data_IF_407927445640
#
_entry.id   IF_407927445640
#
_cell.length_a   1.000
_cell.length_b   1.000
_cell.length_c   1.000
_cell.angle_alpha   90.00
_cell.angle_beta   90.00
_cell.angle_gamma   90.00
#
_symmetry.space_group_name_H-M   'P 1'
#
loop_
_entity.id
_entity.type
_entity.pdbx_description
1 polymer ?
#
# COMPACT_ATOMS: atom_id res chain seq x y z
N UNK A 1 2.68 8.20 -10.96
CA UNK A 1 0.93 8.53 -10.87
C UNK A 1 0.88 7.07 -9.79
N UNK A 2 -0.48 6.69 -9.53
CA UNK A 2 -1.36 6.12 -8.37
C UNK A 2 -2.61 6.05 -8.99
N UNK A 3 -3.06 5.11 -8.82
CA UNK A 3 -4.80 4.40 -8.65
C UNK A 3 -5.61 4.83 -7.52
N UNK A 4 -6.41 5.16 -7.54
CA UNK A 4 -7.69 5.15 -6.64
C UNK A 4 -8.78 4.76 -7.21
N UNK A 5 -8.75 3.38 -7.20
CA UNK A 5 -10.01 3.01 -7.86
C UNK A 5 -9.61 3.00 -9.42
N UNK A 6 -10.55 3.42 -10.31
CA UNK A 6 -10.28 3.38 -11.82
C UNK A 6 -9.87 4.60 -11.99
N UNK A 7 -9.87 5.72 -11.26
CA UNK A 7 -9.16 6.79 -11.32
C UNK A 7 -7.80 6.55 -11.03
N UNK A 8 -6.63 7.76 -11.99
CA UNK A 8 -5.14 7.79 -12.17
C UNK A 8 -4.96 9.44 -11.02
N UNK A 9 -4.17 9.36 -10.43
CA UNK A 9 -3.90 10.40 -9.47
C UNK A 9 -2.20 10.89 -10.06
N UNK A 10 -1.89 11.92 -9.77
CA UNK A 10 -0.50 12.39 -9.53
C UNK A 10 -0.57 12.57 -8.27
N UNK A 11 0.57 12.08 -7.10
CA UNK A 11 0.90 12.19 -6.12
C UNK A 11 2.62 12.73 -5.99
N UNK A 12 2.35 14.78 -5.64
CA UNK A 12 3.71 15.14 -5.47
C UNK A 12 3.77 15.58 -4.32
N UNK A 13 5.51 15.39 -3.62
CA UNK A 13 6.09 15.72 -2.57
C UNK A 13 6.16 17.32 -3.09
N UNK A 14 5.75 18.14 -2.37
CA UNK A 14 5.89 19.76 -2.17
C UNK A 14 6.98 20.35 -1.72
N UNK A 15 7.11 21.75 -1.92
CA UNK A 15 8.28 22.43 -1.57
C UNK A 15 8.32 22.61 0.32
N UNK A 16 7.13 22.59 0.77
CA UNK A 16 7.35 22.68 2.70
C UNK A 16 7.26 21.22 2.78
N UNK A 17 8.02 20.19 2.21
CA UNK A 17 7.45 18.37 2.64
C UNK A 17 6.40 17.81 2.89
N UNK A 18 4.85 18.79 2.58
CA UNK A 18 3.87 17.83 2.53
C UNK A 18 3.63 16.75 1.08
N UNK A 19 2.82 16.52 1.08
CA UNK A 19 2.18 15.27 -0.21
C UNK A 19 0.97 15.83 -0.28
N UNK A 20 0.82 16.68 -1.99
CA UNK A 20 -0.67 16.32 -2.38
C UNK A 20 -1.03 15.38 -3.63
N UNK A 21 -1.91 15.25 -3.92
CA UNK A 21 -2.65 14.09 -4.91
C UNK A 21 -3.67 15.17 -5.76
N UNK A 22 -3.49 14.88 -7.20
CA UNK A 22 -4.46 15.35 -8.24
C UNK A 22 -5.10 14.06 -8.62
N UNK A 23 -6.10 14.59 -9.48
CA UNK A 23 -6.62 13.86 -10.39
C UNK A 23 -5.68 14.02 -11.99
N UNK A 24 -5.30 13.20 -12.36
CA UNK A 24 -4.25 12.95 -13.50
C UNK A 24 -4.74 13.69 -14.96
N UNK A 25 -5.89 14.58 -14.85
CA UNK A 25 -6.69 14.86 -15.69
C UNK A 25 -6.51 16.74 -15.86
N UNK A 26 -6.03 17.13 -17.33
CA UNK A 26 -5.83 18.66 -17.37
C UNK A 26 -7.62 18.98 -17.21
N UNK A 27 -7.54 20.25 -16.92
CA UNK A 27 -8.66 20.79 -16.64
C UNK A 27 -9.29 22.18 -17.33
N UNK A 28 -8.09 21.70 -18.87
CA UNK A 28 -8.95 22.26 -20.01
C UNK A 28 -10.13 21.19 -20.76
N UNK A 29 -9.39 20.50 -21.15
CA UNK A 29 -9.94 19.45 -22.14
C UNK A 29 -10.18 17.69 -21.66
N UNK A 30 -9.54 17.77 -20.71
CA UNK A 30 -9.79 16.16 -20.01
C UNK A 30 -8.16 15.44 -20.90
N UNK A 31 -7.60 16.12 -20.78
CA UNK A 31 -6.36 14.95 -21.66
C UNK A 31 -5.53 14.76 -20.17
N UNK A 32 -5.18 13.17 -20.30
CA UNK A 32 -3.76 12.96 -19.23
C UNK A 32 -2.80 13.83 -19.01
N UNK A 33 -2.55 13.96 -17.88
CA UNK A 33 -1.68 15.18 -18.13
C UNK A 33 -0.33 14.16 -18.00
N UNK A 34 0.37 13.46 -16.84
CA UNK A 34 1.66 13.03 -16.89
C UNK A 34 1.60 11.37 -17.51
N UNK A 35 2.28 11.02 -18.20
CA UNK A 35 2.06 9.06 -18.66
C UNK A 35 3.68 9.02 -18.19
N UNK A 36 4.50 9.50 -17.60
CA UNK A 36 5.41 8.95 -16.41
C UNK A 36 5.19 8.07 -15.25
N UNK A 37 5.15 7.10 -14.89
CA UNK A 37 4.81 6.48 -13.59
C UNK A 37 5.78 7.03 -12.50
N UNK A 38 7.14 7.75 -12.44
CA UNK A 38 7.52 8.37 -11.05
C UNK A 38 8.40 9.70 -12.17
N UNK A 39 9.07 10.34 -11.43
CA UNK A 39 9.70 11.41 -11.64
C UNK A 39 10.02 12.39 -11.03
N UNK A 40 10.96 13.54 -11.34
CA UNK A 40 11.12 14.79 -10.25
C UNK A 40 11.09 15.84 -11.50
N UNK A 41 9.76 16.50 -10.98
CA UNK A 41 8.95 18.17 -12.19
C UNK A 41 8.57 18.64 -11.02
N UNK A 42 8.66 20.19 -11.69
CA UNK A 42 8.30 21.75 -10.52
C UNK A 42 7.07 21.92 -11.03
N UNK A 43 6.87 21.13 -12.14
CA UNK A 43 5.28 21.30 -12.70
C UNK A 43 4.78 20.29 -14.08
N UNK A 44 3.58 20.01 -14.57
CA UNK A 44 3.29 19.29 -15.23
C UNK A 44 2.50 20.14 -16.51
N UNK A 45 2.74 19.82 -17.87
CA UNK A 45 2.68 20.81 -19.04
C UNK A 45 1.84 19.83 -19.77
N UNK A 46 0.55 20.27 -19.94
CA UNK A 46 -0.07 19.79 -20.95
C UNK A 46 -0.15 19.50 -22.22
N UNK A 47 0.48 18.28 -23.11
CA UNK A 47 0.90 18.22 -23.95
C UNK A 47 -0.06 17.79 -24.92
N UNK A 48 -1.52 18.05 -24.95
CA UNK A 48 -2.29 18.72 -25.91
C UNK A 48 -2.71 20.50 -26.33
N UNK A 49 -2.56 21.37 -25.08
CA UNK A 49 -2.67 22.68 -26.06
C UNK A 49 -1.44 23.55 -24.87
N UNK A 50 -0.48 22.38 -24.25
CA UNK A 50 0.47 23.50 -23.32
C UNK A 50 0.35 24.00 -22.42
N UNK A 51 -1.25 23.68 -21.82
CA UNK A 51 -1.33 24.35 -19.85
C UNK A 51 -0.94 23.94 -19.26
N UNK A 52 0.02 24.46 -18.47
CA UNK A 52 1.41 23.74 -17.12
C UNK A 52 0.64 24.86 -15.81
N UNK A 53 0.32 23.55 -14.90
CA UNK A 53 0.50 23.32 -13.68
C UNK A 53 1.35 23.05 -13.16
N UNK A 54 1.58 23.83 -11.49
CA UNK A 54 2.33 23.75 -10.72
C UNK A 54 2.63 21.85 -10.06
N UNK A 55 3.37 21.74 -9.17
CA UNK A 55 3.20 20.45 -8.26
C UNK A 55 2.45 20.82 -7.03
N UNK A 56 2.26 21.77 -6.83
CA UNK A 56 1.07 22.54 -6.13
C UNK A 56 -0.43 22.18 -6.99
N UNK A 57 -0.56 21.83 -8.00
CA UNK A 57 -1.44 21.69 -8.87
C UNK A 57 -2.44 23.04 -9.53
N UNK A 58 -1.51 23.90 -9.08
CA UNK A 58 -1.93 25.31 -9.64
C UNK A 58 -2.01 25.67 -11.25
N UNK A 59 -2.83 26.10 -11.80
CA UNK A 59 -2.89 26.50 -13.13
C UNK A 59 -1.92 27.65 -13.31
N UNK A 60 -0.81 27.58 -13.29
CA UNK A 60 0.38 28.37 -13.98
C UNK A 60 0.64 29.32 -15.40
N UNK A 61 0.32 28.27 -16.48
CA UNK A 61 0.45 28.72 -17.59
C UNK A 61 -0.46 28.38 -18.39
N UNK A 62 -1.10 29.34 -19.45
CA UNK A 62 -1.39 28.92 -20.63
C UNK A 62 -0.95 30.00 -21.93
N UNK A 63 -0.71 28.92 -22.69
CA UNK A 63 0.09 29.77 -23.78
C UNK A 63 -1.26 30.61 -25.02
N UNK A 64 -0.53 31.52 -25.28
CA UNK A 64 -1.19 32.82 -25.67
C UNK A 64 -2.92 33.11 -24.82
N UNK A 65 -2.55 33.32 -23.43
CA UNK A 65 -3.08 33.58 -22.37
C UNK A 65 -3.81 35.26 -22.71
N UNK A 66 -3.07 36.00 -23.22
CA UNK A 66 -2.97 37.49 -23.23
C UNK A 66 -4.19 38.07 -24.54
N UNK A 67 -3.63 37.38 -25.51
CA UNK A 67 -3.73 36.82 -27.17
C UNK A 67 -5.11 36.65 -27.25
N UNK A 68 -6.09 35.71 -26.67
CA UNK A 68 -7.06 34.98 -26.64
C UNK A 68 -7.91 34.49 -25.37
N UNK A 69 -7.67 34.86 -24.09
CA UNK A 69 -8.41 34.59 -23.03
C UNK A 69 -8.71 36.15 -22.21
N UNK A 70 -7.37 36.96 -22.42
CA UNK A 70 -7.13 38.60 -21.85
C UNK A 70 -7.39 37.67 -20.54
N UNK A 71 -8.59 38.97 -19.92
CA UNK A 71 -8.59 38.62 -18.03
C UNK A 71 -10.31 37.64 -17.53
N UNK A 72 -10.70 37.09 -19.08
CA UNK A 72 -11.66 36.06 -18.73
C UNK A 72 -11.26 34.93 -17.89
N UNK A 73 -10.20 34.07 -18.14
CA UNK A 73 -10.14 33.41 -17.87
C UNK A 73 -9.35 33.22 -16.48
N UNK A 74 -9.97 32.89 -15.27
CA UNK A 74 -9.74 33.03 -13.70
C UNK A 74 -8.72 31.30 -13.58
N UNK A 75 -7.26 31.78 -14.03
CA UNK A 75 -6.43 30.81 -13.31
C UNK A 75 -6.97 29.99 -11.96
N UNK A 76 -7.22 30.66 -11.24
CA UNK A 76 -7.47 30.47 -9.98
C UNK A 76 -8.46 29.11 -9.31
N UNK A 77 -9.54 29.29 -10.42
CA UNK A 77 -10.57 28.21 -10.23
C UNK A 77 -10.34 27.21 -11.54
N UNK A 78 -9.45 27.09 -12.05
CA UNK A 78 -8.68 26.01 -12.87
C UNK A 78 -8.25 25.27 -12.84
N UNK A 79 -6.61 25.27 -10.89
CA UNK A 79 -6.11 24.13 -10.58
C UNK A 79 -6.35 22.83 -10.92
N UNK A 80 -5.45 21.90 -10.50
CA UNK A 80 -6.17 20.44 -11.17
C UNK A 80 -7.07 19.73 -9.88
N UNK A 81 -8.05 19.02 -10.27
CA UNK A 81 -8.95 18.62 -8.73
C UNK A 81 -8.17 17.81 -7.83
N UNK A 82 -8.21 18.66 -6.58
CA UNK A 82 -7.21 17.87 -5.62
C UNK A 82 -7.87 16.58 -4.85
N UNK A 83 -7.20 15.24 -4.81
CA UNK A 83 -7.59 14.38 -3.90
C UNK A 83 -7.70 15.16 -2.59
N UNK A 84 -9.14 14.86 -1.92
CA UNK A 84 -9.38 15.85 -0.49
C UNK A 84 -8.96 15.31 0.84
N UNK A 85 -8.45 14.27 0.73
CA UNK A 85 -7.85 13.92 2.41
C UNK A 85 -6.31 13.09 1.52
N UNK A 86 -4.91 13.58 2.10
CA UNK A 86 -3.69 12.98 2.17
C UNK A 86 -3.63 13.11 3.40
N UNK A 87 -3.09 11.81 4.01
CA UNK A 87 -2.91 11.32 5.46
C UNK A 87 -1.26 10.09 5.00
N UNK A 88 -0.59 10.28 6.39
CA UNK A 88 0.20 9.18 6.47
C UNK A 88 -0.01 8.02 7.80
N UNK A 89 0.24 6.90 7.61
CA UNK A 89 0.76 5.62 8.55
C UNK A 89 2.06 5.59 8.65
N UNK A 90 3.20 6.05 9.01
CA UNK A 90 4.26 5.89 9.59
C UNK A 90 5.01 6.20 8.09
N UNK A 91 5.00 6.91 7.46
CA UNK A 91 5.42 6.61 5.86
C UNK A 91 4.63 5.89 4.51
N UNK A 92 3.69 5.22 4.93
CA UNK A 92 2.48 4.92 4.13
C UNK A 92 1.75 5.58 3.80
N UNK A 93 1.40 6.45 2.80
CA UNK A 93 0.53 7.47 1.87
C UNK A 93 -0.63 6.87 1.71
N UNK A 94 -1.76 7.69 2.25
CA UNK A 94 -3.29 7.30 2.07
C UNK A 94 -3.55 8.26 1.41
N UNK A 95 -4.53 8.21 0.14
CA UNK A 95 -5.41 9.15 -0.21
C UNK A 95 -7.11 8.91 0.13
N UNK A 96 -7.63 9.92 0.27
CA UNK A 96 -9.34 9.79 0.01
C UNK A 96 -10.14 10.56 -0.36
N UNK A 97 -11.03 10.23 -1.34
CA UNK A 97 -11.46 11.44 -2.05
C UNK A 97 -12.71 12.13 -1.60
N UNK A 98 -13.23 11.25 -0.11
CA UNK A 98 -14.29 11.71 0.77
C UNK A 98 -14.00 13.08 1.54
N UNK A 99 -14.18 14.35 1.84
CA UNK A 99 -13.65 14.85 2.79
C UNK A 99 -14.04 14.35 4.42
N UNK A 100 -15.58 14.16 4.21
CA UNK A 100 -15.76 13.81 5.51
C UNK A 100 -15.60 12.30 6.24
N UNK A 101 -14.57 11.57 5.59
CA UNK A 101 -13.94 10.26 6.34
C UNK A 101 -13.10 10.86 7.46
N UNK A 102 -13.55 9.58 8.48
CA UNK A 102 -12.66 9.59 9.16
C UNK A 102 -10.97 9.70 9.42
N UNK A 103 -10.38 10.21 10.22
CA UNK A 103 -8.70 10.71 10.16
C UNK A 103 -8.40 9.00 9.69
N UNK A 104 -7.03 8.75 8.72
CA UNK A 104 -6.13 7.84 8.71
C UNK A 104 -6.18 6.47 9.81
N UNK A 105 -5.80 7.22 10.84
CA UNK A 105 -5.29 6.22 12.07
C UNK A 105 -6.40 5.42 12.79
N UNK A 106 -7.49 6.70 12.56
CA UNK A 106 -8.96 6.10 13.37
C UNK A 106 -9.73 5.16 12.13
N UNK A 107 -9.31 4.97 11.15
CA UNK A 107 -9.96 4.57 9.86
C UNK A 107 -9.24 2.89 10.05
N UNK A 108 -8.27 3.07 10.71
CA UNK A 108 -7.31 2.01 10.84
C UNK A 108 -7.81 0.87 11.45
N UNK A 109 -8.40 1.56 13.22
CA UNK A 109 -8.94 1.57 14.35
C UNK A 109 -8.23 0.28 14.71
N UNK A 110 -8.46 -0.47 15.77
CA UNK A 110 -8.12 -1.98 15.95
C UNK A 110 -6.70 -2.14 15.51
N UNK A 111 -6.77 -2.31 13.76
CA UNK A 111 -5.50 -3.40 13.26
C UNK A 111 -4.43 -2.11 13.66
N UNK A 112 -4.28 -0.87 13.53
CA UNK A 112 -3.27 -0.35 13.73
C UNK A 112 -2.21 -0.62 15.04
N UNK A 113 -2.85 -0.74 15.93
CA UNK A 113 -2.13 -1.72 17.14
C UNK A 113 -0.85 -3.08 17.03
N UNK A 114 -1.63 -3.48 15.99
CA UNK A 114 -1.08 -4.93 15.23
C UNK A 114 0.39 -4.45 14.55
N UNK A 115 -0.06 -3.19 13.76
CA UNK A 115 0.55 -2.62 12.25
C UNK A 115 1.99 -2.38 13.35
N UNK A 116 2.05 -1.44 14.39
CA UNK A 116 2.84 -0.49 14.81
C UNK A 116 4.15 -0.77 15.25
N UNK A 117 3.76 -2.35 15.89
CA UNK A 117 5.07 -2.73 16.44
C UNK A 117 6.14 -2.92 14.99
N UNK A 118 5.50 -3.43 13.79
CA UNK A 118 6.26 -3.08 12.56
C UNK A 118 6.47 -2.25 11.64
N UNK A 119 5.88 -1.31 11.60
CA UNK A 119 5.34 0.11 11.08
C UNK A 119 6.41 1.59 11.65
N UNK A 120 6.03 1.47 13.30
CA UNK A 120 6.35 2.15 13.97
C UNK A 120 7.80 2.31 14.72
N UNK A 121 7.66 0.83 15.64
CA UNK A 121 8.63 0.62 16.52
C UNK A 121 9.78 -0.09 15.81
N UNK A 122 9.82 -1.08 14.79
CA UNK A 122 11.10 -0.97 13.85
C UNK A 122 12.05 -0.61 13.43
N UNK A 123 11.91 0.98 13.96
CA UNK A 123 12.51 2.34 13.08
C UNK A 123 12.13 2.31 11.94
N UNK A 124 10.90 2.10 11.35
CA UNK A 124 10.89 2.65 10.02
C UNK A 124 10.73 1.77 9.23
N UNK A 125 9.80 2.10 7.86
CA UNK A 125 9.92 1.02 6.86
C UNK A 125 10.11 1.46 5.63
N UNK A 126 10.31 0.84 4.40
CA UNK A 126 10.50 1.81 2.83
C UNK A 126 10.12 0.78 2.31
N UNK A 127 9.36 1.33 1.31
CA UNK A 127 8.70 0.36 0.09
C UNK A 127 9.36 0.57 -0.87
N UNK A 128 10.38 -0.14 -1.20
CA UNK A 128 10.87 -0.83 -2.99
C UNK A 128 9.90 -0.85 -3.69
N UNK A 129 10.14 -0.14 -4.69
CA UNK A 129 9.85 0.15 -6.27
C UNK A 129 11.09 -0.18 -7.54
N UNK A 130 10.47 -0.33 -8.51
CA UNK A 130 9.25 0.20 -8.94
C UNK A 130 8.35 -1.19 -8.98
N UNK A 131 7.49 -1.31 -8.70
CA UNK A 131 6.44 -2.42 -8.40
C UNK A 131 6.38 -3.42 -9.81
N UNK A 132 6.40 -4.70 -9.20
CA UNK A 132 5.29 -5.30 -10.89
C UNK A 132 4.23 -5.03 -10.33
N UNK A 133 3.52 -4.88 -11.82
CA UNK A 133 2.31 -4.89 -12.15
C UNK A 133 2.08 -6.06 -13.04
N UNK A 134 0.86 -6.84 -13.03
CA UNK A 134 0.49 -7.42 -13.38
C UNK A 134 -1.36 -7.55 -13.79
N UNK A 135 -1.95 -8.03 -15.02
CA UNK A 135 -3.31 -7.80 -14.50
C UNK A 135 -3.97 -9.47 -14.80
N UNK A 136 -4.79 -9.48 -13.50
CA UNK A 136 -5.35 -10.92 -13.57
C UNK A 136 -6.78 -10.93 -13.67
N UNK A 137 -7.44 -12.10 -14.43
CA UNK A 137 -9.18 -12.19 -14.53
C UNK A 137 -9.42 -12.86 -13.34
N UNK A 138 -9.73 -11.86 -11.96
CA UNK A 138 -10.52 -12.06 -11.00
C UNK A 138 -10.94 -10.69 -10.62
N UNK A 139 -12.46 -10.31 -9.76
CA UNK A 139 -12.27 -9.40 -8.72
C UNK A 139 -11.13 -9.22 -7.52
N UNK A 140 -11.29 -7.66 -7.52
CA UNK A 140 -10.27 -7.15 -6.69
C UNK A 140 -10.79 -7.89 -5.13
N UNK A 141 -11.78 -7.98 -4.89
CA UNK A 141 -12.09 -8.75 -3.92
C UNK A 141 -11.89 -9.92 -3.46
N UNK A 142 -11.43 -10.85 -4.66
CA UNK A 142 -11.03 -12.25 -4.32
C UNK A 142 -9.58 -12.22 -3.89
N UNK A 143 -8.36 -11.55 -4.02
CA UNK A 143 -7.24 -11.27 -3.50
C UNK A 143 -7.34 -10.67 -2.15
N UNK A 144 -8.35 -9.79 -2.23
CA UNK A 144 -8.18 -9.05 -0.64
C UNK A 144 -9.07 -9.91 0.73
N UNK A 145 -10.51 -10.44 0.07
CA UNK A 145 -10.58 -11.08 1.01
C UNK A 145 -9.66 -12.70 1.41
N UNK A 146 -8.93 -13.06 0.47
CA UNK A 146 -7.68 -13.86 0.27
C UNK A 146 -6.61 -13.63 1.77
N UNK A 147 -6.12 -12.49 1.37
CA UNK A 147 -5.07 -12.04 2.42
C UNK A 147 -5.35 -11.59 3.42
N UNK A 148 -6.83 -11.26 3.47
CA UNK A 148 -7.67 -10.18 5.02
C UNK A 148 -7.33 -11.55 5.95
N UNK A 149 -7.38 -12.81 5.75
CA UNK A 149 -7.94 -13.86 6.75
C UNK A 149 -7.76 -14.97 6.28
N UNK A 150 -7.36 -15.42 4.83
CA UNK A 150 -7.36 -17.04 4.65
C UNK A 150 -6.21 -17.55 4.84
N UNK A 151 -5.89 -18.18 6.19
CA UNK A 151 -4.91 -18.52 6.26
C UNK A 151 -4.66 -20.39 5.89
N UNK A 152 -6.44 -20.90 5.70
CA UNK A 152 -6.54 -21.98 5.55
C UNK A 152 -6.26 -22.39 3.88
N UNK A 153 -6.29 -21.45 3.03
CA UNK A 153 -5.86 -21.99 1.74
C UNK A 153 -4.35 -22.58 1.62
N UNK A 154 -3.45 -21.83 2.13
CA UNK A 154 -2.05 -22.01 2.45
C UNK A 154 -1.34 -23.59 2.36
N UNK A 155 -1.70 -24.24 3.47
CA UNK A 155 -1.38 -25.84 3.05
C UNK A 155 -1.65 -26.69 1.96
N UNK A 156 -2.95 -26.12 1.35
CA UNK A 156 -3.70 -26.59 0.16
C UNK A 156 -2.85 -26.18 -0.88
N UNK A 157 -3.20 -24.50 -1.20
CA UNK A 157 -3.14 -24.04 -2.49
C UNK A 157 -1.57 -24.01 -2.89
N UNK A 158 -1.06 -23.85 -2.15
CA UNK A 158 0.78 -23.78 -1.77
C UNK A 158 1.62 -24.97 -1.68
N UNK A 159 0.88 -25.86 -1.72
CA UNK A 159 1.27 -27.11 -1.07
C UNK A 159 2.83 -27.55 -2.26
N UNK A 160 3.00 -27.33 -3.31
CA UNK A 160 3.82 -27.42 -4.17
C UNK A 160 5.36 -26.67 -3.65
N UNK A 161 4.90 -25.14 -3.78
CA UNK A 161 5.53 -24.39 -3.68
C UNK A 161 6.42 -24.40 -1.84
N UNK A 162 5.29 -24.64 -0.76
CA UNK A 162 6.19 -25.46 0.61
C UNK A 162 7.13 -26.71 0.24
N UNK A 163 7.07 -27.29 -0.23
CA UNK A 163 7.62 -28.42 -0.69
C UNK A 163 8.90 -27.75 -1.23
N UNK A 164 8.71 -27.31 -2.48
CA UNK A 164 9.68 -27.07 -3.46
C UNK A 164 10.50 -26.02 -2.42
N UNK A 165 9.97 -24.51 -1.70
CA UNK A 165 10.79 -23.74 -1.01
C UNK A 165 11.54 -23.70 0.06
N UNK A 166 11.07 -24.53 0.87
CA UNK A 166 11.43 -25.02 2.33
C UNK A 166 11.31 -23.71 3.47
N UNK A 167 10.35 -22.85 3.21
CA UNK A 167 10.05 -21.47 4.28
C UNK A 167 9.59 -22.23 5.42
N UNK A 168 9.65 -21.64 6.37
CA UNK A 168 9.61 -21.65 7.64
C UNK A 168 7.85 -22.39 8.29
N UNK A 169 6.76 -22.26 7.03
CA UNK A 169 6.06 -22.54 6.66
C UNK A 169 5.38 -24.41 5.69
N UNK A 170 6.25 -25.16 6.09
CA UNK A 170 6.29 -25.79 5.04
C UNK A 170 5.70 -27.01 5.50
N UNK A 171 5.44 -27.23 6.99
CA UNK A 171 4.70 -28.29 7.55
C UNK A 171 3.56 -28.30 7.30
N UNK A 172 2.75 -26.95 6.64
CA UNK A 172 1.63 -26.91 6.36
C UNK A 172 1.11 -27.68 5.11
N UNK A 173 2.07 -27.85 4.10
CA UNK A 173 1.85 -28.73 2.61
C UNK A 173 1.07 -29.86 2.84
N UNK A 174 0.45 -29.56 1.80
CA UNK A 174 -0.87 -30.97 1.64
C UNK A 174 -2.05 -30.40 2.76
N UNK A 175 -2.20 -29.52 3.59
CA UNK A 175 -2.93 -29.70 4.49
C UNK A 175 -2.63 -30.70 5.75
N UNK A 176 -1.20 -31.56 5.62
CA UNK A 176 -1.02 -32.34 6.54
C UNK A 176 -0.87 -32.42 7.88
N UNK A 177 -0.50 -31.29 8.05
CA UNK A 177 -0.22 -30.86 9.68
C UNK A 177 -1.39 -29.61 10.29
N UNK A 178 -2.05 -30.09 10.92
CA UNK A 178 -2.64 -28.38 11.56
C UNK A 178 -1.75 -27.95 12.88
N UNK A 179 -1.35 -26.44 12.18
CA UNK A 179 -0.32 -25.83 13.55
C UNK A 179 -1.15 -26.12 14.96
N UNK A 180 0.00 -26.40 15.74
CA UNK A 180 -0.21 -26.22 17.07
C UNK A 180 -1.23 -25.43 17.83
N UNK A 181 -2.10 -25.76 18.75
CA UNK A 181 -2.83 -24.57 19.32
C UNK A 181 -2.44 -23.75 19.85
N UNK A 182 -2.90 -22.45 19.84
CA UNK A 182 -2.10 -21.08 20.03
C UNK A 182 -1.38 -20.56 18.49
N UNK A 183 -0.93 -21.19 17.79
CA UNK A 183 -0.04 -21.23 16.41
C UNK A 183 -0.56 -19.66 16.08
N UNK A 184 -1.46 -19.08 16.24
CA UNK A 184 -1.73 -17.51 15.74
C UNK A 184 -2.62 -16.79 16.58
N UNK A 185 -3.52 -15.99 15.90
CA UNK A 185 -4.78 -15.11 15.74
C UNK A 185 -5.58 -14.89 14.49
N UNK A 186 -6.87 -14.09 14.90
CA UNK A 186 -7.09 -13.29 13.57
C UNK A 186 -7.81 -12.10 14.28
N UNK A 187 -7.63 -11.00 13.63
CA UNK A 187 -8.86 -10.08 14.18
C UNK A 187 -9.41 -8.96 13.09
N UNK A 188 -10.50 -8.51 13.70
CA UNK A 188 -10.71 -7.51 12.43
C UNK A 188 -10.76 -6.19 12.60
N UNK A 189 -11.40 -5.36 12.78
CA UNK A 189 -11.99 -3.88 12.58
C UNK A 189 -13.37 -2.69 12.30
N UNK A 190 -13.33 -2.28 13.44
CA UNK A 190 -14.68 -1.29 12.49
C UNK A 190 -14.87 -1.09 11.00
N UNK A 191 -14.01 -0.65 10.41
CA UNK A 191 -13.63 -0.21 8.93
C UNK A 191 -13.03 -0.84 8.20
N UNK A 192 -13.59 -2.47 8.44
CA UNK A 192 -13.60 -3.79 7.64
C UNK A 192 -11.47 -4.25 7.76
N UNK A 193 -10.53 -3.61 8.09
CA UNK A 193 -9.39 -3.65 8.26
C UNK A 193 -9.13 -5.10 9.08
N UNK A 194 -8.23 -6.00 8.76
CA UNK A 194 -7.98 -6.98 9.42
C UNK A 194 -6.98 -8.04 8.64
N UNK A 195 -6.54 -8.88 10.01
CA UNK A 195 -5.60 -9.61 9.24
C UNK A 195 -5.19 -11.04 10.49
N UNK A 196 -4.95 -12.13 9.31
CA UNK A 196 -4.14 -12.87 10.94
C UNK A 196 -2.29 -12.98 10.97
N UNK A 197 -2.16 -13.19 12.21
CA UNK A 197 -1.69 -13.38 12.93
C UNK A 197 -0.92 -14.32 12.54
N UNK A 198 0.42 -14.84 12.40
CA UNK A 198 1.15 -16.56 13.02
C UNK A 198 2.60 -16.14 13.48
N UNK A 199 2.40 -16.74 14.79
CA UNK A 199 3.53 -16.13 15.32
C UNK A 199 4.93 -16.84 15.32
N UNK A 200 5.86 -15.79 15.10
CA UNK A 200 7.58 -15.95 15.24
C UNK A 200 7.59 -16.14 13.84
N UNK A 201 6.62 -15.92 12.79
CA UNK A 201 6.86 -16.17 11.03
C UNK A 201 7.91 -15.28 10.49
N UNK A 202 9.11 -14.93 11.38
CA UNK A 202 9.26 -13.96 10.75
C UNK A 202 10.16 -13.87 9.11
N UNK A 203 10.59 -14.94 8.85
CA UNK A 203 11.00 -15.38 7.31
C UNK A 203 10.15 -15.68 5.96
N UNK A 204 8.97 -16.04 7.31
CA UNK A 204 7.42 -15.59 6.10
C UNK A 204 7.90 -16.52 4.88
N UNK A 205 7.48 -16.39 3.71
CA UNK A 205 7.51 -16.75 2.58
C UNK A 205 8.91 -17.26 1.44
N UNK A 206 10.04 -16.54 2.44
CA UNK A 206 11.29 -16.83 1.88
C UNK A 206 11.72 -18.00 1.76
N UNK A 207 12.32 -18.46 0.97
CA UNK A 207 13.11 -19.88 1.17
C UNK A 207 14.36 -19.85 1.97
N UNK A 208 14.31 -21.45 1.80
CA UNK A 208 15.33 -21.50 3.28
C UNK A 208 16.78 -21.12 3.48
N UNK A 209 17.23 -20.45 2.64
CA UNK A 209 18.64 -19.76 1.84
C UNK A 209 18.52 -18.51 3.16
N UNK A 210 17.40 -17.51 2.94
CA UNK A 210 16.80 -16.36 3.70
C UNK A 210 16.58 -16.37 5.06
N UNK A 211 16.13 -17.47 5.68
CA UNK A 211 15.35 -18.18 6.89
C UNK A 211 16.65 -18.03 8.36
N UNK A 212 17.70 -18.17 8.02
CA UNK A 212 18.96 -18.47 9.10
C UNK A 212 18.80 -16.70 9.40
N UNK A 213 19.23 -16.02 8.56
CA UNK A 213 19.32 -14.19 8.42
C UNK A 213 18.40 -13.51 8.65
N UNK A 214 16.62 -13.83 8.13
CA UNK A 214 15.99 -13.32 8.50
C UNK A 214 15.47 -13.52 10.28
N UNK A 215 15.53 -14.50 10.38
CA UNK A 215 15.35 -14.89 12.12
C UNK A 215 16.22 -14.68 12.89
N UNK A 216 17.60 -14.19 12.50
CA UNK A 216 18.62 -13.75 13.34
C UNK A 216 18.60 -12.24 13.48
N UNK A 217 17.73 -11.72 12.48
CA UNK A 217 17.86 -10.25 12.86
C UNK A 217 16.33 -10.19 13.59
N UNK A 218 15.20 -10.49 12.90
CA UNK A 218 14.03 -10.34 13.57
C UNK A 218 13.86 -10.54 15.19
N UNK A 219 14.92 -11.80 15.52
CA UNK A 219 14.89 -11.98 16.38
C UNK A 219 15.68 -11.09 17.63
N UNK A 220 17.12 -10.52 17.26
CA UNK A 220 17.84 -9.90 17.50
C UNK A 220 17.31 -8.10 17.74
N UNK A 221 16.36 -7.77 16.97
CA UNK A 221 15.36 -6.23 17.23
C UNK A 221 14.42 -6.90 18.30
N UNK A 222 13.71 -8.36 18.41
CA UNK A 222 12.87 -8.44 19.46
C UNK A 222 13.15 -8.03 20.41
N UNK A 223 14.77 -8.39 21.00
CA UNK A 223 14.88 -8.77 22.31
C UNK A 223 15.20 -7.19 22.36
N UNK A 224 15.34 -6.41 21.91
CA UNK A 224 14.77 -4.71 21.74
C UNK A 224 14.01 -3.84 22.65
N UNK A 225 13.21 -4.85 21.44
CA UNK A 225 11.56 -4.16 21.66
C UNK A 225 11.27 -4.86 22.52
N UNK A 226 11.37 -5.85 23.07
CA UNK A 226 11.07 -5.86 24.19
C UNK A 226 10.70 -5.26 25.75
N UNK A 227 11.99 -4.84 25.59
CA UNK A 227 12.27 -3.35 26.93
C UNK A 227 11.08 -2.42 26.47
N UNK A 228 10.87 -1.89 25.21
CA UNK A 228 10.49 -0.74 24.69
C UNK A 228 8.83 -1.01 24.66
N UNK A 229 8.07 -2.04 24.19
CA UNK A 229 6.80 -2.14 23.83
C UNK A 229 6.06 -3.40 24.57
N UNK A 230 6.77 -4.23 25.24
CA UNK A 230 6.53 -5.55 25.91
C UNK A 230 6.36 -6.78 25.23
N UNK A 231 6.66 -8.26 25.92
CA UNK A 231 6.90 -9.16 25.20
C UNK A 231 6.07 -9.55 23.63
N UNK A 232 4.89 -9.51 24.21
CA UNK A 232 3.85 -9.37 23.16
C UNK A 232 3.67 -8.73 22.17
N UNK A 233 3.95 -7.28 22.12
CA UNK A 233 4.35 -6.28 21.13
C UNK A 233 5.40 -6.61 19.81
N UNK A 234 6.43 -6.98 20.95
CA UNK A 234 7.56 -7.29 20.74
C UNK A 234 7.95 -8.67 19.39
N UNK A 235 6.84 -9.29 20.02
CA UNK A 235 6.68 -10.74 19.62
C UNK A 235 5.78 -10.66 18.33
N UNK A 236 4.68 -9.66 17.97
CA UNK A 236 4.10 -9.29 17.42
C UNK A 236 4.46 -8.79 15.73
N UNK A 237 5.72 -7.85 16.33
CA UNK A 237 7.09 -7.31 15.25
C UNK A 237 7.50 -8.50 14.47
N UNK A 238 7.86 -9.40 15.02
CA UNK A 238 8.49 -10.51 14.36
C UNK A 238 7.56 -12.00 14.09
N UNK A 239 6.40 -11.46 14.00
CA UNK A 239 5.25 -12.29 13.60
C UNK A 239 4.77 -12.14 11.77
N UNK A 240 4.29 -12.97 11.77
CA UNK A 240 3.83 -12.58 10.08
C UNK A 240 2.54 -12.87 10.30
N UNK A 241 2.11 -11.15 9.76
CA UNK A 241 1.13 -10.63 9.35
C UNK A 241 0.64 -10.83 8.02
N UNK A 242 -0.56 -11.52 7.98
CA UNK A 242 -1.20 -11.58 6.45
C UNK A 242 -2.73 -10.81 6.80
N UNK A 243 -2.83 -9.46 6.12
CA UNK A 243 -3.62 -8.88 5.97
C UNK A 243 -4.40 -7.44 4.89
N UNK A 244 -5.41 -7.13 5.03
CA UNK A 244 -5.89 -5.99 4.13
C UNK A 244 -6.24 -4.80 5.29
N UNK A 245 -5.46 -3.57 4.86
CA UNK A 245 -5.61 -2.37 4.99
C UNK A 245 -6.99 -1.93 3.95
N UNK A 246 -8.99 -2.04 4.42
CA UNK A 246 -9.64 -1.79 3.57
C UNK A 246 -9.35 -0.70 2.55
N UNK A 247 -10.18 -0.92 1.37
CA UNK A 247 -10.61 -2.43 0.64
C UNK A 247 -9.26 -3.01 0.08
N UNK A 248 -8.81 -2.44 -0.52
CA UNK A 248 -8.01 -3.24 -1.93
C UNK A 248 -6.46 -2.83 -1.36
N UNK A 249 -5.58 -2.76 -0.28
CA UNK A 249 -4.04 -2.74 -0.06
C UNK A 249 -4.35 -4.31 0.82
N UNK A 250 -3.49 -5.07 0.53
CA UNK A 250 -2.78 -5.67 1.59
C UNK A 250 -1.42 -5.62 1.34
N UNK A 251 -1.34 -7.00 2.50
CA UNK A 251 0.43 -7.18 3.05
C UNK A 251 0.58 -8.17 3.77
N UNK A 252 1.72 -9.03 3.39
CA UNK A 252 2.39 -9.84 4.57
C UNK A 252 3.64 -9.35 5.21
N UNK A 253 3.79 -8.67 6.18
CA UNK A 253 4.62 -8.83 7.14
C UNK A 253 5.74 -9.75 7.39
N UNK A 254 7.24 -9.39 7.18
CA UNK A 254 8.44 -10.33 7.89
C UNK A 254 8.33 -11.01 6.59
N UNK A 255 7.46 -11.27 5.45
CA UNK A 255 7.58 -12.02 4.47
C UNK A 255 7.86 -10.83 3.20
N UNK A 256 7.26 -9.42 3.69
CA UNK A 256 7.72 -8.17 2.83
C UNK A 256 7.07 -7.50 2.02
N UNK A 257 6.43 -8.29 1.71
CA UNK A 257 4.98 -8.15 0.45
C UNK A 257 3.80 -6.61 0.77
N UNK A 258 3.78 -5.67 -0.26
CA UNK A 258 3.16 -4.92 -0.36
C UNK A 258 2.26 -5.58 -1.59
N UNK A 259 0.66 -4.88 -1.58
CA UNK A 259 -0.13 -5.39 -2.60
C UNK A 259 -1.08 -4.06 -2.45
N UNK A 260 -1.20 -3.51 -3.59
CA UNK A 260 -2.74 -3.06 -4.68
C UNK A 260 -3.43 -3.54 -5.37
N UNK A 261 -4.17 -3.70 -5.24
CA UNK A 261 -5.43 -4.84 -6.09
C UNK A 261 -6.21 -3.46 -6.77
N UNK A 262 -5.84 -2.86 -7.61
CA UNK A 262 -6.29 -1.96 -8.46
C UNK A 262 -7.66 -2.47 -9.56
N UNK A 263 -8.73 -2.20 -8.94
CA UNK A 263 -9.90 -2.69 -9.82
C UNK A 263 -9.97 -2.03 -11.37
N UNK A 264 -10.14 -2.43 -12.32
CA UNK A 264 -10.15 -2.69 -13.99
C UNK A 264 -11.82 -2.23 -13.92
N UNK A 265 -12.51 -3.79 -13.48
CA UNK A 265 -13.56 -4.43 -13.84
C UNK A 265 -13.94 -4.81 -12.66
N UNK A 266 -15.40 -5.75 -12.96
CA UNK A 266 -15.79 -6.63 -12.62
C UNK A 266 -15.06 -7.97 -12.28
N UNK A 267 -13.89 -8.35 -13.38
CA UNK A 267 -13.56 -9.41 -13.45
C UNK A 267 -12.33 -9.67 -13.98
N UNK A 268 -11.45 -7.87 -13.63
CA UNK A 268 -10.40 -7.26 -13.93
C UNK A 268 -9.95 -6.74 -13.13
N UNK A 269 -8.55 -6.98 -12.57
CA UNK A 269 -7.84 -6.40 -11.61
C UNK A 269 -6.13 -5.74 -11.84
N UNK A 270 -5.44 -4.85 -11.93
CA UNK A 270 -4.27 -5.12 -12.19
C UNK A 270 -3.66 -4.84 -10.84
N UNK A 271 -2.76 -5.93 -10.84
CA UNK A 271 -2.28 -5.91 -9.48
C UNK A 271 0.01 -5.26 -8.95
N UNK A 272 -0.65 -4.40 -8.22
CA UNK A 272 0.38 -3.76 -8.28
C UNK A 272 1.33 -4.59 -6.77
N UNK A 273 2.73 -4.93 -7.03
CA UNK A 273 3.64 -5.31 -5.74
C UNK A 273 4.93 -4.80 -5.60
N UNK A 274 5.01 -4.20 -4.39
CA UNK A 274 6.32 -3.58 -3.68
C UNK A 274 7.07 -4.59 -3.08
N UNK A 275 8.23 -4.72 -2.24
CA UNK A 275 8.87 -5.07 -1.61
C UNK A 275 8.81 -4.04 -0.47
N UNK A 276 8.71 -4.58 1.42
CA UNK A 276 8.67 -3.75 2.19
C UNK A 276 10.05 -4.51 2.90
N UNK A 277 10.99 -3.15 3.59
CA UNK A 277 11.99 -3.71 3.87
C UNK A 277 11.68 -2.46 5.61
#
# INVERSE_FOLDING_TARGET
TAKMGIDEVIVSRQNDGSIRAFLNVCRHRGKTLVNAEAGNAKGFVCSYHGWGFGSNGELQSVPFEKELYGESLNKKCMGLKEVARVESFHGFIYGCFDQEAPPLMDYLGDAAWYLEPIFKHSGGLELIGPPGKVIIKANWKAPAENFVGDAYHVGWTHASSLRSGQSIFSSLAGNAVLPPEGAGLQMTSKYGSGMGVLWDGYSGVHSSDLVPDLMAFGGAKQERLNKEIGDVRARIYRSHLNGTVFPNNSFLTCSGVFKVWNPIDANTTEVWTYAMV
#
